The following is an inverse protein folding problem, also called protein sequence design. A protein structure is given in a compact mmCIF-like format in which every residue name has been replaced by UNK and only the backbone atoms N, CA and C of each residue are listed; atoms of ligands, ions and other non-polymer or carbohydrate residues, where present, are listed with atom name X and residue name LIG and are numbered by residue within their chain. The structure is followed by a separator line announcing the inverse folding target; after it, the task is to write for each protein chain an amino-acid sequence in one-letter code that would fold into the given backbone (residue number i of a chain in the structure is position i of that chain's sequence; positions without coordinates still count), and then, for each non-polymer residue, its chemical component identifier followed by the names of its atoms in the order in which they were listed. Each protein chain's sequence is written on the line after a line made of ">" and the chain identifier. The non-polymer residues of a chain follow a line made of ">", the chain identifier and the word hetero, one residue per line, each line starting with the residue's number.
data_IF_348841016432
#
_entry.id   IF_348841016432
#
_cell.length_a   1.000
_cell.length_b   1.000
_cell.length_c   1.000
_cell.angle_alpha   90.00
_cell.angle_beta   90.00
_cell.angle_gamma   90.00
#
_symmetry.space_group_name_H-M   'P 1'
#
loop_
_entity.id
_entity.type
_entity.pdbx_description
1 polymer ?
#
# COMPACT_ATOMS: atom_id res chain seq x y z
N UNK A 1 2.34 7.43 -5.23
CA UNK A 1 3.03 6.53 -5.98
C UNK A 1 4.40 6.52 -4.98
N UNK A 2 5.20 5.16 -4.75
CA UNK A 2 6.38 5.35 -3.90
C UNK A 2 7.89 5.71 -5.07
N UNK A 3 7.75 5.74 -6.53
CA UNK A 3 8.65 5.79 -7.17
C UNK A 3 8.60 6.91 -8.06
N UNK A 4 7.38 7.74 -8.36
CA UNK A 4 7.38 9.09 -8.71
C UNK A 4 6.45 10.12 -8.27
N UNK A 5 6.25 11.14 -9.01
CA UNK A 5 5.41 12.04 -8.38
C UNK A 5 4.08 12.14 -7.98
N UNK A 6 3.35 11.34 -8.38
CA UNK A 6 1.98 10.48 -8.98
C UNK A 6 1.39 10.29 -7.21
N UNK A 7 0.55 10.71 -6.79
CA UNK A 7 -0.45 10.55 -5.35
C UNK A 7 -0.79 9.01 -5.45
N UNK A 8 -1.71 8.88 -6.12
CA UNK A 8 -2.56 7.64 -6.73
C UNK A 8 -1.64 6.24 -6.61
N UNK A 9 -1.50 5.74 -5.87
CA UNK A 9 -1.30 4.15 -6.50
C UNK A 9 -2.31 3.22 -6.50
N UNK A 10 -1.90 2.19 -7.56
CA UNK A 10 -2.78 1.40 -7.94
C UNK A 10 -2.68 0.28 -8.16
N UNK A 11 -1.42 -0.40 -7.93
CA UNK A 11 -1.22 -1.39 -8.25
C UNK A 11 0.27 -1.62 -7.05
N UNK A 12 0.84 -2.65 -6.40
CA UNK A 12 1.89 -3.24 -4.95
C UNK A 12 2.94 -4.21 -5.91
N UNK A 13 3.86 -3.89 -6.07
CA UNK A 13 5.07 -5.10 -6.34
C UNK A 13 5.36 -5.92 -5.18
N UNK A 14 4.62 -6.99 -5.25
CA UNK A 14 5.19 -8.19 -4.25
C UNK A 14 6.21 -8.25 -4.21
N UNK A 15 7.17 -8.16 -4.98
CA UNK A 15 8.66 -8.61 -4.65
C UNK A 15 9.62 -7.39 -4.84
N UNK A 16 9.33 -6.18 -5.29
CA UNK A 16 10.11 -4.92 -4.70
C UNK A 16 9.74 -4.29 -3.66
N UNK A 17 8.30 -5.09 -3.01
CA UNK A 17 7.57 -4.07 -2.40
C UNK A 17 6.82 -2.58 -2.13
N UNK A 18 6.64 -2.11 -3.51
CA UNK A 18 6.60 -1.11 -3.60
C UNK A 18 4.95 -0.76 -4.22
N UNK A 19 4.67 0.16 -3.84
CA UNK A 19 3.46 1.08 -4.53
C UNK A 19 3.96 1.76 -5.73
N UNK A 20 2.83 1.03 -6.98
CA UNK A 20 3.02 1.67 -8.36
C UNK A 20 1.67 2.51 -8.83
N UNK A 21 1.84 3.71 -9.42
CA UNK A 21 0.91 3.92 -10.03
C UNK A 21 0.57 3.17 -11.57
N UNK A 22 -0.71 3.71 -12.34
CA UNK A 22 -0.59 2.68 -13.92
C UNK A 22 0.71 3.22 -14.72
N UNK A 23 1.05 3.91 -14.86
CA UNK A 23 2.41 4.29 -15.63
C UNK A 23 3.68 3.99 -15.02
N UNK A 24 3.74 4.01 -13.50
CA UNK A 24 4.94 3.27 -13.14
C UNK A 24 4.89 1.77 -13.38
N UNK A 25 3.45 1.00 -13.09
CA UNK A 25 3.44 -0.61 -13.73
C UNK A 25 3.59 -0.95 -14.78
N UNK A 26 3.29 0.17 -15.69
CA UNK A 26 3.34 -0.42 -17.00
C UNK A 26 5.22 -0.51 -17.52
N UNK A 27 5.65 0.68 -17.06
CA UNK A 27 7.38 0.36 -17.01
C UNK A 27 7.73 -0.66 -16.19
N UNK A 28 7.21 -1.03 -15.08
CA UNK A 28 7.74 -1.90 -14.51
C UNK A 28 7.54 -3.35 -14.69
N UNK A 29 6.44 -3.66 -15.62
CA UNK A 29 5.86 -4.80 -16.82
C UNK A 29 7.11 -4.87 -18.61
N UNK A 30 7.71 -3.71 -18.47
CA UNK A 30 8.04 -4.03 -19.60
C UNK A 30 9.75 -3.98 -19.36
N UNK A 31 10.82 -3.67 -18.51
CA UNK A 31 11.33 -3.70 -17.95
C UNK A 31 11.89 -5.33 -17.68
N UNK A 32 13.48 -5.72 -18.35
CA UNK A 32 13.52 -7.01 -18.13
C UNK A 32 13.68 -7.27 -16.80
N UNK A 33 14.45 -7.07 -15.63
CA UNK A 33 14.66 -7.62 -14.45
C UNK A 33 13.17 -7.56 -13.44
N UNK A 34 11.82 -6.65 -14.01
CA UNK A 34 10.41 -6.87 -12.79
C UNK A 34 9.59 -7.14 -13.64
N UNK A 35 9.67 -7.33 -15.28
CA UNK A 35 8.39 -7.84 -15.78
C UNK A 35 7.96 -9.19 -15.23
N UNK A 36 8.26 -10.03 -14.97
CA UNK A 36 7.96 -11.26 -14.08
C UNK A 36 7.84 -10.93 -12.49
N UNK A 37 8.04 -9.90 -12.11
CA UNK A 37 7.34 -9.84 -10.78
C UNK A 37 5.93 -10.04 -10.36
N UNK A 38 5.45 -10.62 -9.52
CA UNK A 38 4.08 -10.39 -8.81
C UNK A 38 3.67 -8.61 -8.72
N UNK A 39 2.23 -8.73 -8.85
CA UNK A 39 1.64 -6.95 -9.08
C UNK A 39 0.33 -7.25 -8.81
N UNK A 40 0.05 -6.72 -7.56
CA UNK A 40 -1.39 -6.90 -7.42
C UNK A 40 -2.13 -5.87 -7.15
N UNK A 41 -3.66 -5.93 -6.85
CA UNK A 41 -4.06 -4.06 -7.03
C UNK A 41 -4.71 -3.90 -5.54
N UNK A 42 -4.19 -2.42 -5.60
CA UNK A 42 -3.79 -1.65 -4.06
C UNK A 42 -5.55 -2.10 -3.73
N UNK A 43 -6.20 -2.04 -4.43
CA UNK A 43 -7.89 -2.74 -4.06
C UNK A 43 -7.79 -4.13 -3.51
N UNK A 44 -7.66 -5.18 -4.07
CA UNK A 44 -7.84 -6.31 -3.44
C UNK A 44 -6.44 -6.33 -2.14
N UNK A 45 -5.48 -5.63 -2.60
CA UNK A 45 -4.89 -5.90 -1.22
C UNK A 45 -5.16 -5.02 0.13
N UNK A 46 -6.46 -3.80 -0.08
CA UNK A 46 -6.67 -3.62 0.84
C UNK A 46 -7.77 -4.51 1.52
N UNK A 47 -8.44 -5.20 1.10
CA UNK A 47 -9.38 -6.25 1.30
C UNK A 47 -8.93 -7.41 2.35
N UNK A 48 -7.48 -7.82 1.38
CA UNK A 48 -7.14 -8.76 2.26
C UNK A 48 -6.10 -8.23 3.41
N UNK A 49 -5.99 -7.28 3.91
CA UNK A 49 -5.41 -6.19 4.86
C UNK A 49 -6.53 -6.50 5.78
N UNK A 50 -8.11 -6.18 5.49
CA UNK A 50 -9.17 -5.64 6.18
C UNK A 50 -9.37 -7.29 7.06
N UNK A 51 -9.29 -8.41 6.39
CA UNK A 51 -9.50 -9.71 6.87
C UNK A 51 -8.69 -10.38 7.64
N UNK A 52 -7.10 -9.22 7.91
CA UNK A 52 -6.01 -10.03 8.72
C UNK A 52 -6.11 -9.28 9.87
N UNK A 53 -5.66 -10.25 11.02
CA UNK A 53 -5.57 -9.88 12.63
C UNK A 53 -4.66 -8.48 12.45
N UNK A 54 -4.25 -7.87 13.71
CA UNK A 54 -3.30 -6.63 13.72
C UNK A 54 -1.81 -7.85 13.55
N UNK A 55 -1.99 -8.92 14.30
CA UNK A 55 -0.61 -9.74 14.45
C UNK A 55 -0.07 -10.18 12.77
N UNK A 56 -0.92 -10.56 11.91
CA UNK A 56 -0.66 -11.16 10.69
C UNK A 56 -0.46 -9.92 9.29
N UNK A 57 -0.56 -8.44 10.15
CA UNK A 57 -0.44 -7.48 8.67
C UNK A 57 0.99 -7.89 8.57
N UNK A 58 1.16 -7.35 6.86
CA UNK A 58 2.58 -7.47 6.61
C UNK A 58 3.04 -6.30 7.17
N UNK A 59 4.79 -6.15 6.88
CA UNK A 59 5.66 -5.38 7.85
C UNK A 59 5.64 -3.90 6.47
N UNK A 60 5.70 -2.97 6.88
CA UNK A 60 5.99 -1.80 5.97
C UNK A 60 7.10 -1.80 5.32
N UNK A 61 7.23 -1.43 4.19
CA UNK A 61 8.60 -1.95 2.68
C UNK A 61 9.57 -0.99 3.44
N UNK A 62 9.00 0.63 3.72
CA UNK A 62 10.08 1.10 4.15
C UNK A 62 10.67 1.19 5.77
N UNK A 63 9.65 0.85 6.47
CA UNK A 63 9.89 0.40 7.98
C UNK A 63 9.53 -0.95 8.68
N UNK A 64 11.08 -1.61 8.02
CA UNK A 64 10.86 -2.97 8.28
C UNK A 64 10.46 -3.66 9.86
N UNK A 65 10.23 -2.83 11.11
CA UNK A 65 9.71 -2.68 12.34
C UNK A 65 8.05 -2.57 11.88
N UNK A 66 7.87 -1.64 11.78
CA UNK A 66 6.57 -1.39 11.54
C UNK A 66 5.55 -2.13 10.66
N UNK A 67 4.04 -2.67 10.87
CA UNK A 67 2.84 -3.26 10.51
C UNK A 67 1.92 -1.77 9.83
N UNK A 68 1.61 -2.29 8.72
CA UNK A 68 0.85 -1.55 8.14
C UNK A 68 -0.35 -1.81 8.43
N UNK A 69 -0.70 -0.90 9.43
CA UNK A 69 -1.71 -0.56 10.11
C UNK A 69 -3.38 0.20 9.37
N UNK A 70 -2.83 1.16 8.58
CA UNK A 70 -3.57 2.27 8.53
C UNK A 70 -3.93 2.33 6.64
N UNK A 71 -4.85 2.52 6.62
CA UNK A 71 -5.14 2.71 5.20
C UNK A 71 -5.25 4.41 4.72
N UNK A 72 -4.20 5.33 3.88
CA UNK A 72 -4.35 6.51 3.39
C UNK A 72 -5.78 6.61 2.37
N UNK A 73 -6.37 7.27 2.55
CA UNK A 73 -7.53 7.80 1.71
C UNK A 73 -6.95 8.28 0.13
N UNK A 74 -6.26 9.42 0.58
CA UNK A 74 -5.30 10.38 -0.09
C UNK A 74 -4.47 10.01 -0.71
N UNK A 75 -4.00 8.83 -0.51
CA UNK A 75 -3.06 7.85 -1.60
C UNK A 75 -3.52 6.75 -2.28
N UNK A 76 -4.49 6.44 -1.54
CA UNK A 76 -5.74 4.92 -1.31
C UNK A 76 -4.07 3.97 -1.47
N UNK A 77 -3.46 3.82 -0.24
CA UNK A 77 -2.67 2.55 -0.41
C UNK A 77 -3.19 2.23 1.38
N UNK A 78 -2.31 1.17 1.76
CA UNK A 78 -2.11 1.04 3.14
C UNK A 78 -0.51 1.33 3.72
N UNK A 79 -0.56 2.35 4.45
CA UNK A 79 0.77 2.85 5.71
C UNK A 79 0.86 1.95 7.20
N UNK A 80 1.85 2.43 7.16
CA UNK A 80 2.12 2.12 8.67
C UNK A 80 2.30 3.52 9.89
N UNK A 81 2.72 3.47 11.20
CA UNK A 81 2.28 4.72 12.08
C UNK A 81 3.70 5.48 11.42
N UNK A 82 4.97 4.60 11.34
CA UNK A 82 5.95 5.82 11.12
C UNK A 82 4.96 6.51 9.55
N UNK A 83 5.21 6.10 8.61
CA UNK A 83 4.54 6.41 7.55
C UNK A 83 3.68 7.74 7.52
N UNK A 84 2.59 8.08 8.47
CA UNK A 84 1.52 8.26 9.05
C UNK A 84 2.56 10.13 9.78
N UNK A 85 3.50 9.74 10.26
CA UNK A 85 4.43 11.02 10.94
C UNK A 85 5.35 11.28 10.14
N UNK A 86 6.05 10.60 8.80
CA UNK A 86 6.71 11.11 7.92
C UNK A 86 6.31 11.60 6.70
N UNK A 87 5.26 10.92 6.43
CA UNK A 87 4.84 11.21 5.01
C UNK A 87 3.96 11.58 4.25
N UNK A 88 2.70 11.38 5.62
CA UNK A 88 1.10 11.47 5.42
C UNK A 88 0.67 12.31 6.79
N UNK A 89 1.27 13.12 7.12
CA UNK A 89 0.91 14.28 8.27
C UNK A 89 -0.28 14.60 8.20
N UNK A 90 -0.74 15.07 6.99
CA UNK A 90 -1.78 16.03 6.35
C UNK A 90 -2.92 15.16 5.51
N UNK A 91 -2.07 13.64 5.22
CA UNK A 91 -3.57 13.13 4.60
C UNK A 91 -4.60 12.95 5.18
N UNK A 92 -5.59 12.19 4.98
CA UNK A 92 -6.88 11.54 5.34
C UNK A 92 -6.18 10.18 5.39
N UNK A 93 -6.40 9.27 6.95
CA UNK A 93 -6.28 7.91 6.35
C UNK A 93 -6.95 7.26 7.89
N UNK A 94 -7.48 6.21 7.68
CA UNK A 94 -8.55 5.50 8.63
C UNK A 94 -7.38 3.91 9.04
N UNK A 95 -7.90 3.37 10.33
CA UNK A 95 -7.45 1.86 10.94
C UNK A 95 -7.65 1.08 9.73
N UNK A 96 -7.01 0.12 9.23
CA UNK A 96 -7.34 -1.34 8.51
C UNK A 96 -8.58 -1.91 9.59
N UNK A 97 -8.24 -2.10 10.54
CA UNK A 97 -9.23 -2.49 11.81
C UNK A 97 -10.84 -2.33 11.97
N UNK A 98 -11.01 -0.76 11.60
CA UNK A 98 -11.93 -0.24 11.79
C UNK A 98 -13.03 0.04 10.37
N UNK A 99 -12.46 -0.59 9.22
CA UNK A 99 -13.37 -0.68 8.11
C UNK A 99 -14.14 -1.90 8.00
N UNK A 100 -14.11 -2.82 8.96
CA UNK A 100 -15.05 -3.99 9.40
C UNK A 100 -16.22 -3.08 9.95
N UNK A 101 -16.69 -2.01 10.05
CA UNK A 101 -17.84 -1.81 11.43
C UNK A 101 -18.86 -0.12 10.31
N UNK A 102 -18.65 -0.58 8.66
CA UNK A 102 -19.58 0.41 7.92
C UNK A 102 -19.71 -0.65 6.77
N UNK A 103 -20.54 -2.21 6.82
CA UNK A 103 -21.18 -2.40 6.18
C UNK A 103 -22.38 -2.69 7.03
N UNK A 104 -23.89 -1.84 7.15
CA UNK A 104 -24.95 -1.90 7.56
C UNK A 104 -25.92 -1.56 6.18
#
# INVERSE_FOLDING_TARGET
>A
CGVCEEHVANHYCVVCAEFLCKNCTRVHRLLKTTRNHEVTGVAERKELLITKTSSSLPTCPKHKYEKLKFYCETCQHPICRDCTVLQHKDHKYVLLTDVVRDVR
#
